data_IF_007266481202
#
_entry.id   IF_007266481202
#
_cell.length_a   1.000
_cell.length_b   1.000
_cell.length_c   1.000
_cell.angle_alpha   90.00
_cell.angle_beta   90.00
_cell.angle_gamma   90.00
#
_symmetry.space_group_name_H-M   'P 1'
#
loop_
_entity.id
_entity.type
_entity.pdbx_description
1 polymer ?
#
# COMPACT_ATOMS: atom_id res chain seq x y z
N UNK A 1 -17.39 -20.67 35.21
CA UNK A 1 -17.26 -20.50 33.69
C UNK A 1 -16.80 -22.20 32.80
N UNK A 2 -17.88 -22.91 32.08
CA UNK A 2 -17.41 -24.09 31.81
C UNK A 2 -16.66 -24.26 30.66
N UNK A 3 -15.77 -24.95 30.68
CA UNK A 3 -15.19 -25.58 30.06
C UNK A 3 -14.91 -25.76 28.49
N UNK A 4 -16.35 -25.71 27.76
CA UNK A 4 -17.40 -25.27 26.85
C UNK A 4 -17.25 -23.76 26.27
N UNK A 5 -17.34 -23.10 27.21
CA UNK A 5 -17.69 -21.11 27.15
C UNK A 5 -16.00 -20.88 27.14
N UNK A 6 -15.30 -21.31 27.83
CA UNK A 6 -14.03 -20.56 27.91
C UNK A 6 -13.22 -21.15 26.48
N UNK A 7 -13.64 -22.40 25.78
CA UNK A 7 -13.07 -22.87 24.54
C UNK A 7 -13.86 -21.83 23.29
N UNK A 8 -14.85 -21.31 23.41
CA UNK A 8 -15.70 -20.37 22.64
C UNK A 8 -15.27 -19.28 22.78
N UNK A 9 -15.13 -18.76 23.81
CA UNK A 9 -14.53 -17.19 24.35
C UNK A 9 -13.00 -17.36 23.70
N UNK A 10 -12.32 -18.36 24.06
CA UNK A 10 -10.95 -18.22 23.49
C UNK A 10 -10.95 -17.98 21.43
N UNK A 11 -11.72 -18.91 21.28
CA UNK A 11 -11.92 -19.26 19.85
C UNK A 11 -12.55 -17.89 18.81
N UNK A 12 -13.23 -17.21 19.85
CA UNK A 12 -13.98 -15.63 19.43
C UNK A 12 -12.84 -14.58 19.34
N UNK A 13 -11.50 -15.35 20.57
CA UNK A 13 -10.34 -14.36 20.37
C UNK A 13 -9.52 -14.45 19.32
N UNK A 14 -9.66 -15.79 18.64
CA UNK A 14 -8.60 -16.04 18.08
C UNK A 14 -9.48 -15.65 16.61
N UNK A 15 -10.39 -14.85 16.02
CA UNK A 15 -11.48 -14.34 15.42
C UNK A 15 -10.20 -13.23 14.73
N UNK A 16 -9.56 -13.78 13.57
CA UNK A 16 -8.70 -12.96 12.74
C UNK A 16 -8.55 -11.38 13.08
N UNK A 17 -7.78 -10.66 13.43
CA UNK A 17 -7.87 -9.36 12.84
C UNK A 17 -7.55 -9.44 11.34
N UNK A 18 -9.04 -8.45 10.25
CA UNK A 18 -8.50 -8.28 9.02
C UNK A 18 -7.51 -7.42 9.27
N UNK A 19 -6.42 -7.93 8.67
CA UNK A 19 -5.10 -7.46 7.79
C UNK A 19 -5.71 -6.92 6.64
N UNK A 20 -5.75 -4.99 6.04
CA UNK A 20 -6.28 -4.54 5.04
C UNK A 20 -6.66 -3.36 5.71
N UNK A 21 -6.61 -2.47 4.45
CA UNK A 21 -6.93 -1.04 5.14
C UNK A 21 -7.82 -0.50 5.19
N UNK A 22 -8.26 0.01 6.27
CA UNK A 22 -9.44 0.35 6.99
C UNK A 22 -10.00 1.84 6.71
N UNK A 23 -10.89 1.82 7.00
CA UNK A 23 -11.52 3.40 7.33
C UNK A 23 -11.84 3.73 8.71
N UNK A 24 -10.81 4.61 9.48
CA UNK A 24 -11.24 5.49 10.81
C UNK A 24 -11.39 6.81 10.71
N UNK A 25 -12.93 7.02 11.16
CA UNK A 25 -13.79 8.16 10.86
C UNK A 25 -13.56 8.40 9.44
N UNK A 26 -13.36 9.39 9.06
CA UNK A 26 -12.51 9.61 7.53
C UNK A 26 -11.19 9.69 6.57
N UNK A 27 -10.99 8.78 7.59
CA UNK A 27 -9.67 8.80 6.81
C UNK A 27 -9.24 7.02 6.71
N UNK A 28 -8.72 6.98 5.99
CA UNK A 28 -8.00 5.09 5.21
C UNK A 28 -6.63 5.18 6.62
N UNK A 29 -6.78 3.76 6.89
CA UNK A 29 -5.34 3.46 7.73
C UNK A 29 -5.35 2.38 7.71
N UNK A 30 -4.05 1.60 8.42
CA UNK A 30 -3.25 0.63 7.95
C UNK A 30 -2.71 0.49 6.13
N UNK A 31 -2.81 1.31 5.44
CA UNK A 31 -2.20 1.57 4.44
C UNK A 31 -0.45 1.03 4.45
N UNK A 32 -0.24 -0.16 4.00
CA UNK A 32 0.93 -0.78 3.57
C UNK A 32 1.67 -1.05 2.23
N UNK A 33 3.19 0.01 2.25
CA UNK A 33 3.64 0.28 0.57
C UNK A 33 5.02 -0.47 1.11
N UNK A 34 5.20 -1.44 0.54
CA UNK A 34 6.49 -2.16 0.69
C UNK A 34 7.28 -2.13 -0.52
N UNK A 35 8.61 -1.76 0.17
CA UNK A 35 9.47 -2.15 -0.92
C UNK A 35 10.49 -3.37 -1.27
N UNK A 36 10.85 -4.11 -2.50
CA UNK A 36 11.08 -5.16 -2.40
C UNK A 36 12.56 -5.39 -1.92
N UNK A 37 12.97 -6.32 -1.81
CA UNK A 37 14.43 -6.54 -1.44
C UNK A 37 15.64 -6.94 -2.14
N UNK A 38 14.86 -6.90 -3.74
CA UNK A 38 15.35 -6.57 -4.58
C UNK A 38 15.39 -5.43 -5.49
N UNK A 39 14.95 -4.30 -4.32
CA UNK A 39 15.03 -2.76 -5.11
C UNK A 39 16.08 -2.18 -3.94
N UNK A 40 17.40 -1.87 -4.88
CA UNK A 40 18.79 -1.12 -4.36
C UNK A 40 18.04 -0.16 -3.11
N UNK A 41 18.98 0.19 -2.00
CA UNK A 41 19.08 1.23 -1.04
C UNK A 41 19.07 2.54 -1.90
N UNK A 42 17.69 3.48 -1.63
CA UNK A 42 17.83 4.76 -2.25
C UNK A 42 17.07 5.60 -1.09
N UNK A 43 17.67 6.59 -0.24
CA UNK A 43 16.81 7.40 0.82
C UNK A 43 16.09 8.64 0.20
N UNK A 44 16.24 8.95 -1.61
CA UNK A 44 15.13 9.62 -1.86
C UNK A 44 13.63 9.24 -2.28
N UNK A 45 13.67 7.67 -2.75
CA UNK A 45 12.51 6.93 -3.31
C UNK A 45 11.47 6.78 -1.67
N UNK A 46 12.22 7.23 -0.59
CA UNK A 46 10.87 7.09 0.45
C UNK A 46 10.43 9.00 0.84
N UNK A 47 11.06 9.82 0.49
CA UNK A 47 10.20 10.82 -0.18
C UNK A 47 9.17 11.08 -1.04
N UNK A 48 9.69 10.33 -2.34
CA UNK A 48 9.57 10.23 -3.10
C UNK A 48 7.85 8.96 -3.42
N UNK A 49 7.84 8.48 -2.00
CA UNK A 49 6.61 7.38 -1.97
C UNK A 49 5.83 8.69 -1.26
N UNK A 50 6.07 9.05 -0.42
CA UNK A 50 5.41 10.14 0.74
C UNK A 50 5.04 10.94 -0.21
N UNK A 51 5.94 11.60 -1.00
CA UNK A 51 5.51 12.64 -2.31
C UNK A 51 3.71 11.80 -3.07
N UNK A 52 4.11 11.00 -2.96
CA UNK A 52 2.92 10.30 -4.13
C UNK A 52 1.74 9.76 -3.18
N UNK A 53 1.73 9.79 -2.07
CA UNK A 53 0.61 9.37 -1.01
C UNK A 53 0.10 10.13 -0.76
N UNK A 54 0.79 11.22 -0.92
CA UNK A 54 0.28 13.00 0.04
C UNK A 54 -1.26 13.83 -1.08
N UNK A 55 0.07 13.45 -2.26
CA UNK A 55 -0.54 13.99 -3.76
C UNK A 55 -1.52 12.83 -3.70
N UNK A 56 -2.01 11.79 -3.73
CA UNK A 56 -2.79 10.64 -4.05
C UNK A 56 -3.64 11.16 -2.81
N UNK A 57 -3.97 11.00 -1.80
CA UNK A 57 -5.03 11.37 -0.34
C UNK A 57 -5.66 13.08 -0.55
N UNK A 58 -4.85 14.03 -0.96
CA UNK A 58 -5.39 15.52 -1.62
C UNK A 58 -6.57 15.23 -2.57
N UNK A 59 -5.89 14.35 -3.75
CA UNK A 59 -7.01 13.81 -4.77
C UNK A 59 -8.12 13.09 -4.20
N UNK A 60 -8.04 12.41 -3.43
CA UNK A 60 -9.16 11.20 -2.96
C UNK A 60 -10.08 12.48 -2.30
N UNK A 61 -9.47 13.36 -1.25
CA UNK A 61 -10.34 14.09 -0.39
C UNK A 61 -11.24 15.28 -1.64
N UNK A 62 -10.80 15.87 -2.78
CA UNK A 62 -11.09 16.48 -3.65
C UNK A 62 -12.29 15.63 -4.47
N UNK A 63 -11.92 14.54 -5.12
CA UNK A 63 -12.79 13.82 -5.63
C UNK A 63 -14.05 13.29 -4.60
N UNK A 64 -13.68 13.23 -3.38
CA UNK A 64 -14.95 12.41 -2.35
C UNK A 64 -15.64 13.64 -1.69
N UNK A 65 -16.02 14.98 -2.18
CA UNK A 65 -16.23 16.31 -1.41
C UNK A 65 -15.71 16.30 -0.37
N UNK A 66 -14.52 16.26 0.14
CA UNK A 66 -13.75 16.48 0.49
C UNK A 66 -14.17 15.75 2.53
N UNK A 67 -14.77 14.03 2.21
CA UNK A 67 -15.14 13.40 3.13
C UNK A 67 -14.39 12.56 3.35
N UNK A 68 -13.09 12.19 2.16
CA UNK A 68 -12.63 10.86 2.75
C UNK A 68 -10.61 10.88 2.05
N UNK A 69 -9.58 10.67 2.93
CA UNK A 69 -8.66 10.87 2.56
C UNK A 69 -7.48 9.97 2.94
N UNK A 70 -6.35 9.71 2.89
CA UNK A 70 -5.51 8.21 3.82
C UNK A 70 -4.63 9.59 4.30
N UNK A 71 -5.08 8.92 5.91
CA UNK A 71 -4.98 9.26 7.19
C UNK A 71 -3.87 8.94 7.55
N UNK A 72 -3.31 7.20 7.57
CA UNK A 72 -2.26 7.04 7.35
C UNK A 72 -1.32 5.88 6.90
N UNK A 73 0.01 5.95 5.80
CA UNK A 73 0.42 5.19 5.44
C UNK A 73 1.99 4.71 6.01
N UNK A 74 2.37 3.15 6.27
CA UNK A 74 3.50 2.81 6.33
C UNK A 74 4.08 2.43 5.45
N UNK A 75 5.48 3.03 5.20
CA UNK A 75 6.41 2.42 4.26
C UNK A 75 7.48 1.25 4.75
N UNK A 76 6.93 -0.08 4.41
CA UNK A 76 7.77 -1.24 4.73
C UNK A 76 9.24 -1.30 3.78
N UNK A 77 10.12 -1.06 4.68
CA UNK A 77 11.71 -1.25 4.02
C UNK A 77 12.34 -2.77 4.10
N UNK A 78 13.18 -2.59 3.24
CA UNK A 78 13.73 -4.14 3.23
C UNK A 78 14.72 -4.15 4.47
N UNK A 79 14.98 -5.36 4.84
CA UNK A 79 15.85 -5.67 5.92
C UNK A 79 17.09 -5.04 6.19
N UNK A 80 17.89 -5.31 4.40
CA UNK A 80 18.57 -5.04 4.34
C UNK A 80 19.63 -3.67 3.86
N UNK A 81 18.52 -2.44 3.79
CA UNK A 81 18.68 -0.75 3.97
C UNK A 81 18.82 -0.66 5.51
N UNK A 82 19.63 0.26 5.34
CA UNK A 82 20.24 0.71 6.91
C UNK A 82 20.28 2.46 6.71
N UNK A 83 19.20 3.07 8.21
CA UNK A 83 19.03 3.92 8.57
C UNK A 83 18.64 3.93 10.00
N UNK A 84 19.09 5.29 10.31
CA UNK A 84 19.03 5.30 11.72
C UNK A 84 17.14 5.53 12.32
N UNK A 85 16.79 6.23 10.95
CA UNK A 85 15.45 6.81 11.49
C UNK A 85 13.92 5.29 11.05
N UNK A 86 14.72 4.65 10.68
CA UNK A 86 13.86 3.06 10.37
C UNK A 86 13.35 2.12 11.83
N UNK A 87 12.26 1.85 12.07
CA UNK A 87 11.95 1.39 13.19
C UNK A 87 11.52 -0.29 12.57
N UNK A 88 11.34 -0.94 13.39
CA UNK A 88 11.73 -2.43 13.07
C UNK A 88 9.72 -3.08 13.22
N UNK A 89 9.16 -3.53 12.03
CA UNK A 89 7.97 -3.45 11.33
C UNK A 89 7.52 -4.41 12.62
N UNK A 90 5.84 -4.43 13.60
CA UNK A 90 5.65 -5.16 14.33
C UNK A 90 4.55 -6.06 13.65
N UNK A 91 3.66 -5.46 12.65
CA UNK A 91 2.39 -6.20 11.92
C UNK A 91 2.46 -6.26 10.62
N UNK A 92 3.29 -5.31 9.72
CA UNK A 92 3.48 -5.02 8.82
C UNK A 92 4.79 -6.20 7.87
N UNK A 93 4.16 -6.59 6.93
CA UNK A 93 4.88 -7.64 6.06
C UNK A 93 4.53 -7.27 4.90
N UNK A 94 5.90 -7.69 3.52
CA UNK A 94 5.23 -7.35 2.25
C UNK A 94 4.55 -8.40 1.47
N UNK A 95 4.31 -9.67 1.98
CA UNK A 95 3.11 -10.69 1.62
C UNK A 95 1.77 -9.70 1.96
N UNK A 96 1.24 -8.68 3.07
CA UNK A 96 0.10 -8.10 3.10
C UNK A 96 0.56 -7.17 2.52
N UNK A 97 1.08 -6.16 1.76
CA UNK A 97 1.38 -5.31 1.45
C UNK A 97 0.57 -5.15 -0.12
N UNK A 98 -0.55 -3.95 0.05
CA UNK A 98 -1.41 -3.77 -0.95
C UNK A 98 -0.83 -3.28 -2.28
N UNK A 99 0.26 -2.55 -1.57
CA UNK A 99 0.90 -1.94 -2.09
C UNK A 99 2.33 -2.20 -2.44
N UNK A 100 2.91 -2.61 -4.05
CA UNK A 100 4.60 -2.75 -4.00
C UNK A 100 5.02 -2.14 -4.75
N UNK A 101 6.53 -1.95 -4.36
CA UNK A 101 7.89 -1.55 -5.17
C UNK A 101 8.42 -2.41 -5.42
N UNK A 102 8.78 -2.55 -6.70
CA UNK A 102 9.62 -3.28 -7.27
C UNK A 102 10.41 -3.38 -8.45
N UNK A 103 11.25 -4.28 -8.86
CA UNK A 103 11.98 -4.20 -9.97
C UNK A 103 10.90 -4.03 -11.22
N UNK A 104 11.02 -3.70 -12.25
CA UNK A 104 10.67 -3.66 -13.68
C UNK A 104 9.70 -5.16 -13.34
N UNK A 105 8.42 -5.55 -13.86
CA UNK A 105 7.87 -6.51 -14.64
C UNK A 105 8.40 -6.96 -16.00
N UNK A 106 8.96 -8.09 -16.45
CA UNK A 106 9.29 -8.60 -17.55
C UNK A 106 8.34 -8.13 -18.99
N UNK A 107 7.06 -8.26 -18.67
CA UNK A 107 5.88 -8.03 -19.66
C UNK A 107 5.23 -6.40 -19.68
N UNK A 108 5.58 -6.07 -18.63
CA UNK A 108 5.14 -4.50 -18.34
C UNK A 108 6.26 -3.59 -18.39
N UNK A 109 7.07 -3.55 -17.98
CA UNK A 109 8.28 -2.91 -17.77
C UNK A 109 8.08 -1.62 -16.77
N UNK A 110 8.24 -0.64 -16.48
CA UNK A 110 8.41 0.35 -15.57
C UNK A 110 6.32 0.77 -15.70
N UNK A 111 5.65 0.20 -16.33
CA UNK A 111 3.99 0.80 -16.18
C UNK A 111 3.78 0.01 -14.96
N UNK A 112 3.22 0.91 -14.00
CA UNK A 112 2.55 0.47 -12.99
C UNK A 112 0.84 -0.20 -13.61
N UNK A 113 0.92 -0.80 -12.65
CA UNK A 113 -0.50 -1.93 -12.34
C UNK A 113 -1.01 -2.57 -11.48
N UNK A 114 -2.14 -2.97 -11.20
CA UNK A 114 -2.66 -4.26 -10.22
C UNK A 114 -2.69 -5.71 -10.70
N UNK A 115 -2.43 -5.92 -9.81
CA UNK A 115 -2.44 -7.60 -10.03
C UNK A 115 -3.73 -8.28 -9.69
N UNK A 116 -4.84 -8.48 -10.40
CA UNK A 116 -5.83 -8.51 -10.14
C UNK A 116 -6.51 -10.11 -10.96
N UNK A 117 -6.51 -10.98 -10.50
CA UNK A 117 -7.07 -12.48 -10.64
C UNK A 117 -8.33 -13.23 -10.40
N UNK A 118 -8.89 -11.95 -10.20
CA UNK A 118 -10.39 -12.15 -9.91
C UNK A 118 -11.43 -11.78 -10.99
N UNK A 119 -12.83 -12.01 -10.79
CA UNK A 119 -13.87 -11.05 -11.76
C UNK A 119 -13.90 -9.88 -11.90
N UNK A 120 -14.63 -9.02 -12.54
CA UNK A 120 -15.19 -7.50 -12.29
C UNK A 120 -15.58 -7.35 -11.28
N UNK A 121 -15.09 -6.50 -10.65
CA UNK A 121 -15.48 -6.02 -9.01
C UNK A 121 -14.49 -6.43 -8.05
N UNK A 122 -14.06 -7.95 -8.61
CA UNK A 122 -13.50 -8.37 -7.21
C UNK A 122 -12.13 -7.26 -6.68
N UNK A 123 -11.71 -7.41 -5.53
CA UNK A 123 -10.47 -6.98 -4.75
C UNK A 123 -9.09 -6.87 -5.97
N UNK A 124 -8.75 -6.57 -5.62
CA UNK A 124 -6.73 -6.48 -6.63
C UNK A 124 -6.49 -7.38 -5.35
N UNK A 125 -5.66 -8.20 -5.52
CA UNK A 125 -4.09 -8.87 -4.62
C UNK A 125 -3.32 -7.49 -4.29
N UNK A 126 -2.19 -6.86 -5.20
CA UNK A 126 -2.04 -5.72 -4.73
C UNK A 126 -1.53 -4.72 -5.83
N UNK A 127 -1.44 -3.19 -5.86
CA UNK A 127 -0.77 -2.63 -6.57
C UNK A 127 0.60 -2.37 -6.91
N UNK A 128 1.52 -2.90 -7.71
CA UNK A 128 2.62 -2.85 -8.26
C UNK A 128 3.40 -1.29 -9.09
N UNK A 129 4.08 -0.84 -8.33
CA UNK A 129 5.34 0.43 -8.86
C UNK A 129 6.27 -0.21 -9.30
N UNK A 130 7.26 0.64 -9.94
CA UNK A 130 8.46 0.66 -10.27
C UNK A 130 9.30 1.95 -9.48
N UNK A 131 10.63 1.51 -9.37
CA UNK A 131 11.41 2.61 -8.52
C UNK A 131 11.42 3.51 -9.63
N UNK A 132 11.07 3.61 -10.93
CA UNK A 132 11.42 4.47 -11.75
C UNK A 132 10.75 5.08 -12.44
N UNK A 133 9.13 4.52 -11.92
CA UNK A 133 8.03 5.35 -11.82
C UNK A 133 7.77 6.36 -10.25
N UNK A 134 8.04 5.45 -9.65
CA UNK A 134 8.03 6.71 -8.24
C UNK A 134 8.90 8.10 -8.56
N UNK A 135 9.66 7.55 -9.48
CA UNK A 135 11.00 9.10 -9.49
C UNK A 135 10.81 9.58 -11.13
N UNK A 136 10.73 9.30 -12.14
CA UNK A 136 10.15 9.55 -13.41
C UNK A 136 9.18 10.71 -13.72
N UNK A 137 8.63 11.72 -13.59
CA UNK A 137 7.82 12.54 -13.49
C UNK A 137 7.37 12.77 -15.38
N UNK A 138 7.41 11.46 -16.17
CA UNK A 138 7.61 11.67 -17.77
C UNK A 138 6.88 10.00 -18.09
N UNK A 139 6.76 9.62 -16.84
CA UNK A 139 6.02 8.22 -16.95
C UNK A 139 4.26 8.23 -17.31
N UNK A 140 4.06 9.84 -16.92
CA UNK A 140 2.66 9.85 -15.87
C UNK A 140 1.67 10.69 -17.23
N UNK A 141 2.69 11.01 -18.78
CA UNK A 141 1.66 11.01 -19.71
C UNK A 141 0.39 9.92 -20.39
N UNK A 142 0.30 9.07 -20.05
CA UNK A 142 -1.13 8.74 -20.01
C UNK A 142 -2.35 8.82 -19.26
N UNK A 143 -1.55 9.07 -17.93
CA UNK A 143 -2.54 8.43 -16.61
C UNK A 143 -2.54 9.73 -15.85
N UNK A 144 -2.43 10.62 -15.56
CA UNK A 144 -2.68 11.56 -14.80
C UNK A 144 -1.35 12.07 -13.75
N UNK A 145 -1.39 12.69 -12.73
CA UNK A 145 -0.26 12.87 -11.47
C UNK A 145 -0.24 11.40 -11.32
N UNK A 146 0.81 11.16 -10.09
CA UNK A 146 1.11 9.84 -9.70
C UNK A 146 0.24 9.44 -8.27
N UNK A 147 -0.16 11.15 -7.66
CA UNK A 147 -1.64 10.59 -7.00
C UNK A 147 -2.53 9.69 -8.09
N UNK A 148 -3.09 10.46 -8.41
CA UNK A 148 -4.08 10.23 -9.84
C UNK A 148 -4.41 8.70 -10.12
N UNK A 149 -3.17 8.18 -10.53
CA UNK A 149 -2.68 6.80 -10.45
C UNK A 149 -3.11 6.06 -9.90
N UNK A 150 -2.16 6.70 -8.68
CA UNK A 150 -2.68 5.32 -7.43
C UNK A 150 -4.13 5.46 -6.97
N UNK A 151 -4.50 5.98 -7.01
CA UNK A 151 -6.48 6.11 -6.81
C UNK A 151 -6.97 5.19 -7.76
N UNK A 152 -6.58 5.22 -9.36
CA UNK A 152 -7.36 4.83 -10.44
C UNK A 152 -6.82 3.29 -10.28
N UNK A 153 -5.99 2.80 -9.30
CA UNK A 153 -5.42 1.32 -9.18
C UNK A 153 -5.88 1.12 -8.24
N UNK A 154 -6.90 1.68 -7.33
CA UNK A 154 -6.80 1.37 -6.10
C UNK A 154 -8.04 1.11 -5.82
N UNK A 155 -8.63 -0.26 -6.07
CA UNK A 155 -9.44 -1.36 -5.90
C UNK A 155 -8.72 -2.46 -5.52
N UNK A 156 -8.30 -2.52 -4.20
CA UNK A 156 -7.71 -3.36 -3.07
C UNK A 156 -7.96 -3.06 -2.13
#
# INVERSE_FOLDING_TARGET
MDSRTMFVLLWMLLSSTSSGIKLDGNGYVDIVIAISSRVPQDNTLIDKINDMVSEGSLYLYEALDKKVYFKQATILVPPQWNSKDFTKARTESYVKAKIIIDKANPAYGDEPYTNQYGECGAEGQYIHFTPNFIRDTTLIKPYGSKGEHLLLSFNI
#
